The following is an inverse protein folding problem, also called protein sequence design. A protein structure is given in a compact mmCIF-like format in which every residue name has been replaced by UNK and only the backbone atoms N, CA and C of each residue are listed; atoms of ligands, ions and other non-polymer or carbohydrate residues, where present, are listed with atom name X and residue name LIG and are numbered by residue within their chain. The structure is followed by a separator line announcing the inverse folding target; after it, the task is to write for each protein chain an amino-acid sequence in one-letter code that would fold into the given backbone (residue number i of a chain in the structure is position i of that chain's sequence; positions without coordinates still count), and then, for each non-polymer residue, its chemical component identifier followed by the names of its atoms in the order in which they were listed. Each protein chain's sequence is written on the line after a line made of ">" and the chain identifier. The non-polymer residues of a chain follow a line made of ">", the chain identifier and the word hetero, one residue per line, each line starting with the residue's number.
data_IF_262939736836
#
_entry.id   IF_262939736836
#
_cell.length_a   1.000
_cell.length_b   1.000
_cell.length_c   1.000
_cell.angle_alpha   90.00
_cell.angle_beta   90.00
_cell.angle_gamma   90.00
#
_symmetry.space_group_name_H-M   'P 1'
#
loop_
_entity.id
_entity.type
_entity.pdbx_description
1 polymer ?
#
# COMPACT_ATOMS: atom_id res chain seq x y z
N UNK A 1 -2.65 -32.45 14.31
CA UNK A 1 -2.53 -32.25 12.92
C UNK A 1 -3.95 -32.34 12.33
N UNK A 2 -4.54 -31.51 11.72
CA UNK A 2 -5.34 -31.49 11.19
C UNK A 2 -5.33 -30.60 9.42
N UNK A 3 -4.99 -31.71 8.80
CA UNK A 3 -5.36 -31.58 7.12
C UNK A 3 -6.23 -30.73 6.60
N UNK A 4 -6.02 -30.02 5.53
CA UNK A 4 -6.77 -30.24 4.54
C UNK A 4 -6.44 -29.48 3.45
N UNK A 5 -6.21 -29.40 2.12
CA UNK A 5 -6.09 -28.22 1.33
C UNK A 5 -7.35 -28.11 0.53
N UNK A 6 -7.58 -27.38 0.10
CA UNK A 6 -8.62 -26.59 -1.05
C UNK A 6 -7.88 -25.04 -1.94
N UNK A 7 -7.55 -25.47 -3.38
CA UNK A 7 -7.56 -25.13 -4.27
C UNK A 7 -8.16 -24.07 -4.77
N UNK A 8 -7.92 -22.40 -4.97
CA UNK A 8 -8.89 -22.06 -6.22
C UNK A 8 -9.95 -21.08 -6.12
N UNK A 9 -9.79 -19.87 -5.70
CA UNK A 9 -10.38 -18.60 -6.51
C UNK A 9 -9.68 -17.58 -6.01
N UNK A 10 -8.93 -16.91 -7.04
CA UNK A 10 -8.58 -15.39 -6.65
C UNK A 10 -9.71 -14.47 -6.78
N UNK A 11 -10.25 -14.32 -5.73
CA UNK A 11 -11.15 -13.09 -5.33
C UNK A 11 -10.31 -11.86 -5.17
N UNK A 12 -10.31 -10.76 -5.99
CA UNK A 12 -10.22 -9.58 -5.94
C UNK A 12 -10.06 -9.07 -4.65
N UNK A 13 -8.83 -8.94 -3.88
CA UNK A 13 -9.19 -8.17 -2.69
C UNK A 13 -10.04 -6.97 -2.54
N UNK A 14 -10.98 -7.02 -1.58
CA UNK A 14 -11.82 -6.34 -1.29
C UNK A 14 -11.39 -4.77 -0.77
N UNK A 15 -11.73 -4.16 -1.29
CA UNK A 15 -11.44 -2.66 -1.00
C UNK A 15 -10.66 -2.03 0.15
N UNK A 16 -11.07 -2.79 1.40
CA UNK A 16 -10.77 -2.76 2.50
C UNK A 16 -9.75 -3.38 2.76
N UNK A 17 -9.43 -4.48 2.36
CA UNK A 17 -8.22 -5.12 2.26
C UNK A 17 -7.00 -4.61 1.69
N UNK A 18 -7.22 -3.59 0.37
CA UNK A 18 -6.62 -3.04 -0.28
C UNK A 18 -5.94 -1.98 1.06
N UNK A 19 -7.06 -1.07 1.48
CA UNK A 19 -6.26 -0.45 2.13
C UNK A 19 -6.09 -0.46 3.69
N UNK A 20 -6.18 -1.87 4.21
CA UNK A 20 -5.45 -2.10 5.43
C UNK A 20 -3.83 -2.96 4.36
N UNK A 21 -3.88 -3.18 3.62
CA UNK A 21 -2.72 -3.67 3.08
C UNK A 21 -1.84 -2.65 3.05
N UNK A 22 -2.62 -1.49 2.48
CA UNK A 22 -1.50 0.08 1.90
C UNK A 22 -1.16 0.35 3.28
N UNK A 23 -1.97 0.73 4.18
CA UNK A 23 -1.32 0.92 5.57
C UNK A 23 -0.51 0.44 6.52
N UNK A 24 -0.83 -0.97 6.10
CA UNK A 24 0.35 -1.71 6.67
C UNK A 24 1.79 -1.77 6.21
N UNK A 25 1.64 -1.25 4.92
CA UNK A 25 3.23 -0.67 3.48
C UNK A 25 3.45 0.14 4.46
N UNK A 26 3.03 1.18 4.62
CA UNK A 26 3.25 2.55 5.54
C UNK A 26 4.12 2.18 6.86
N UNK A 27 3.31 1.20 7.59
CA UNK A 27 4.02 1.00 9.00
C UNK A 27 5.40 0.08 9.12
N UNK A 28 5.95 -0.38 7.55
CA UNK A 28 6.97 -1.18 7.42
C UNK A 28 6.54 -2.60 7.60
N UNK A 29 5.62 -2.91 8.08
CA UNK A 29 4.97 -4.54 7.98
C UNK A 29 4.73 -5.03 6.67
N UNK A 30 5.66 -5.01 5.61
CA UNK A 30 6.05 -5.10 4.07
C UNK A 30 6.20 -6.72 4.09
N UNK A 31 4.81 -7.50 4.25
CA UNK A 31 5.25 -9.13 4.18
C UNK A 31 6.09 -9.04 3.05
N UNK A 32 7.37 -10.09 3.14
CA UNK A 32 7.98 -10.94 2.31
C UNK A 32 7.12 -11.79 0.73
N UNK A 33 5.83 -11.60 1.33
CA UNK A 33 4.62 -11.87 0.83
C UNK A 33 4.20 -11.21 -0.57
N UNK A 34 4.12 -9.85 -0.09
CA UNK A 34 3.85 -8.74 -0.88
C UNK A 34 4.68 -8.45 -1.69
N UNK A 35 5.74 -7.90 -1.40
CA UNK A 35 7.11 -7.64 -1.91
C UNK A 35 7.68 -8.83 -3.49
N UNK A 36 7.17 -10.13 -3.21
CA UNK A 36 7.90 -11.15 -3.84
C UNK A 36 6.66 -10.81 -4.85
N UNK A 37 5.14 -11.12 -4.48
CA UNK A 37 4.06 -10.56 -5.64
C UNK A 37 4.26 -8.87 -6.56
N UNK A 38 4.45 -8.17 -5.94
CA UNK A 38 4.72 -6.89 -6.46
C UNK A 38 5.99 -7.04 -7.35
N UNK A 39 7.10 -7.26 -7.35
CA UNK A 39 7.88 -7.97 -8.02
C UNK A 39 8.16 -8.54 -9.28
N UNK A 40 6.97 -9.61 -9.12
CA UNK A 40 6.78 -10.71 -9.96
C UNK A 40 5.70 -10.53 -10.94
N UNK A 41 4.67 -9.45 -10.49
CA UNK A 41 3.54 -8.77 -11.06
C UNK A 41 3.76 -7.34 -11.16
N UNK A 42 4.36 -6.84 -11.13
CA UNK A 42 4.48 -5.36 -11.02
C UNK A 42 5.78 -4.78 -12.04
N UNK A 43 5.61 -3.80 -13.01
CA UNK A 43 6.76 -3.27 -13.76
C UNK A 43 7.31 -1.76 -12.86
N UNK A 44 8.66 -2.05 -12.79
CA UNK A 44 8.91 -0.38 -11.96
C UNK A 44 8.82 0.85 -12.07
N UNK A 45 8.09 1.07 -13.18
CA UNK A 45 7.59 2.33 -13.76
C UNK A 45 5.95 2.70 -12.61
N UNK A 46 5.75 1.65 -12.40
CA UNK A 46 4.00 1.33 -11.41
C UNK A 46 4.61 1.54 -10.11
N UNK A 47 5.84 1.25 -9.61
CA UNK A 47 6.25 1.55 -8.02
C UNK A 47 6.63 3.04 -8.10
N UNK A 48 7.27 3.38 -9.00
CA UNK A 48 7.69 5.07 -9.03
C UNK A 48 6.74 5.79 -9.32
N UNK A 49 5.55 5.93 -10.06
CA UNK A 49 4.32 6.33 -10.15
C UNK A 49 3.41 6.45 -8.91
N UNK A 50 3.76 5.21 -7.94
CA UNK A 50 2.81 5.44 -6.79
C UNK A 50 3.66 5.74 -5.60
N UNK A 51 5.60 5.98 -5.75
CA UNK A 51 6.07 6.89 -4.99
C UNK A 51 6.09 8.23 -5.37
N UNK A 52 5.81 8.74 -6.28
CA UNK A 52 5.57 9.76 -6.73
C UNK A 52 4.19 10.66 -6.00
N UNK A 53 3.48 10.02 -6.15
CA UNK A 53 2.00 10.09 -5.96
C UNK A 53 1.94 10.70 -4.35
N UNK A 54 2.48 9.41 -3.55
CA UNK A 54 2.86 8.87 -2.26
C UNK A 54 3.41 10.27 -1.69
N UNK A 55 4.72 10.87 -2.26
CA UNK A 55 5.58 11.64 -2.02
C UNK A 55 5.00 13.44 -2.40
N UNK A 56 3.89 13.00 -3.26
CA UNK A 56 2.98 14.94 -3.27
C UNK A 56 1.91 14.67 -2.17
N UNK A 57 1.33 13.52 -2.27
CA UNK A 57 0.19 13.53 -0.76
C UNK A 57 0.92 13.73 0.23
N UNK A 58 2.26 13.69 0.83
CA UNK A 58 2.90 13.71 2.09
C UNK A 58 3.15 14.82 2.22
N UNK A 59 3.88 15.90 1.26
CA UNK A 59 3.65 17.11 1.11
C UNK A 59 2.49 18.07 0.69
N UNK A 60 1.74 17.59 0.51
CA UNK A 60 0.54 18.84 0.52
C UNK A 60 -0.11 18.12 2.28
N UNK A 61 0.22 17.24 2.55
CA UNK A 61 -0.25 16.76 4.16
C UNK A 61 0.47 18.40 4.96
N UNK A 62 1.72 17.95 5.11
CA UNK A 62 2.61 18.98 5.46
C UNK A 62 2.27 20.53 5.14
N UNK A 63 1.52 20.62 3.80
CA UNK A 63 1.23 22.25 3.87
C UNK A 63 0.55 22.57 4.31
N UNK A 64 -0.80 21.54 4.03
CA UNK A 64 -2.14 21.69 4.79
C UNK A 64 -1.82 21.97 6.05
N UNK A 65 -0.83 21.35 7.02
CA UNK A 65 -0.64 21.19 8.56
C UNK A 65 0.33 22.99 8.97
N UNK A 66 0.66 23.52 8.28
CA UNK A 66 1.49 24.52 7.98
C UNK A 66 0.66 25.42 7.91
N UNK A 67 -0.45 25.58 7.15
CA UNK A 67 -1.41 26.74 7.36
C UNK A 67 -2.44 26.80 7.92
N UNK A 68 -2.83 24.98 8.58
CA UNK A 68 -4.12 25.39 9.72
C UNK A 68 -3.11 26.23 11.19
N UNK A 69 -1.99 25.50 11.14
CA UNK A 69 -0.95 26.23 12.03
C UNK A 69 -0.81 27.51 12.10
N UNK A 70 -0.35 28.08 10.95
CA UNK A 70 -0.59 29.75 11.01
C UNK A 70 -1.57 30.33 10.57
N UNK A 71 -3.03 29.97 10.35
CA UNK A 71 -3.96 30.09 10.11
C UNK A 71 -4.63 30.53 11.39
N UNK A 72 -3.76 29.90 12.80
CA UNK A 72 -4.53 29.82 13.92
C UNK A 72 -4.00 30.99 15.00
#
# INVERSE_FOLDING_TARGET
>A
MKDDNAGSEEKPLSFFQMVGSVLASFFGVQSKKNKERDFKRGKASQFIAVGILMTAVWYGAIYFLVNVVLAK
#
